data_IF_067500511587
#
_entry.id   IF_067500511587
#
_cell.length_a   1.000
_cell.length_b   1.000
_cell.length_c   1.000
_cell.angle_alpha   90.00
_cell.angle_beta   90.00
_cell.angle_gamma   90.00
#
_symmetry.space_group_name_H-M   'P 1'
#
loop_
_entity.id
_entity.type
_entity.pdbx_description
1 polymer ?
#
# COMPACT_ATOMS: atom_id res chain seq x y z
N UNK A 1 -10.56 -1.00 7.98
CA UNK A 1 -10.15 -0.48 9.70
C UNK A 1 -10.46 -1.44 10.35
N UNK A 2 -11.30 -2.46 10.09
CA UNK A 2 -11.84 -3.50 11.23
C UNK A 2 -10.81 -4.74 11.23
N UNK A 3 -9.93 -5.06 10.48
CA UNK A 3 -9.62 -5.73 10.69
C UNK A 3 -8.16 -6.32 11.56
N UNK A 4 -7.95 -5.00 12.32
CA UNK A 4 -7.31 -5.36 14.16
C UNK A 4 -8.27 -5.89 14.65
N UNK A 5 -9.86 -5.73 14.97
CA UNK A 5 -10.81 -6.19 15.87
C UNK A 5 -10.55 -7.65 15.50
N UNK A 6 -10.44 -8.28 14.78
CA UNK A 6 -10.55 -9.84 14.26
C UNK A 6 -9.72 -10.76 14.78
N UNK A 7 -8.39 -10.10 14.55
CA UNK A 7 -6.97 -10.85 14.70
C UNK A 7 -6.66 -10.49 15.78
N UNK A 8 -6.02 -11.72 16.66
CA UNK A 8 -5.70 -11.43 17.81
C UNK A 8 -3.71 -11.11 18.08
N UNK A 9 -3.70 -11.48 16.67
CA UNK A 9 -1.82 -11.20 16.65
C UNK A 9 -1.07 -10.18 17.23
N UNK A 10 0.19 -9.39 17.32
CA UNK A 10 0.85 -8.55 17.67
C UNK A 10 0.96 -7.48 16.71
N UNK A 11 1.11 -8.05 15.87
CA UNK A 11 1.16 -7.62 14.24
C UNK A 11 0.70 -8.40 13.33
N UNK A 12 -0.29 -7.47 12.50
CA UNK A 12 -0.52 -7.73 11.03
C UNK A 12 -0.28 -6.82 10.12
N UNK A 13 0.24 -8.04 8.63
CA UNK A 13 0.30 -7.69 7.27
C UNK A 13 -0.60 -7.43 6.70
N UNK A 14 -1.01 -6.09 6.36
CA UNK A 14 -2.07 -5.70 5.14
C UNK A 14 -1.59 -6.04 3.84
N UNK A 15 -2.05 -6.52 2.82
CA UNK A 15 -1.99 -6.70 1.03
C UNK A 15 -3.03 -6.57 0.31
N UNK A 16 -2.98 -5.79 -0.47
CA UNK A 16 -3.86 -5.48 -1.57
C UNK A 16 -3.81 -6.46 -2.12
N UNK A 17 -5.26 -6.47 -3.31
CA UNK A 17 -5.39 -7.67 -4.07
C UNK A 17 -4.42 -7.75 -5.38
N UNK A 18 -4.18 -6.45 -5.83
CA UNK A 18 -3.57 -6.21 -7.13
C UNK A 18 -1.71 -5.90 -6.70
N UNK A 19 -0.96 -7.60 -5.92
CA UNK A 19 0.31 -7.11 -6.16
C UNK A 19 0.49 -8.51 -6.28
N UNK A 20 2.12 -8.89 -6.40
CA UNK A 20 2.53 -10.04 -6.50
C UNK A 20 3.36 -10.23 -5.26
N UNK A 21 3.93 -10.82 -4.21
CA UNK A 21 4.73 -11.15 -3.27
C UNK A 21 6.00 -12.44 -4.00
N UNK A 22 7.36 -11.74 -4.31
CA UNK A 22 8.44 -12.27 -4.85
C UNK A 22 9.04 -12.72 -4.16
N UNK A 23 9.78 -12.50 -2.58
CA UNK A 23 10.03 -13.27 -1.42
C UNK A 23 9.00 -13.79 -0.45
N UNK A 24 9.65 -14.25 0.73
CA UNK A 24 9.57 -14.38 2.20
C UNK A 24 9.41 -13.21 2.96
N UNK A 25 8.32 -12.96 3.14
CA UNK A 25 7.88 -11.61 4.32
C UNK A 25 8.15 -11.43 5.50
N UNK A 26 8.14 -12.89 6.31
CA UNK A 26 8.28 -13.52 7.72
C UNK A 26 9.22 -12.37 8.47
N UNK A 27 10.56 -12.14 7.65
CA UNK A 27 11.57 -10.60 8.34
C UNK A 27 10.48 -9.28 8.84
N UNK A 28 9.39 -9.03 7.94
CA UNK A 28 8.54 -7.90 8.35
C UNK A 28 8.23 -8.09 9.60
N UNK A 29 7.72 -9.37 10.50
CA UNK A 29 7.14 -9.32 11.77
C UNK A 29 8.16 -8.35 12.98
N UNK A 30 9.60 -9.16 12.28
CA UNK A 30 10.92 -8.47 13.23
C UNK A 30 11.18 -6.70 13.06
N UNK A 31 10.63 -6.40 12.33
CA UNK A 31 10.61 -4.96 12.40
C UNK A 31 9.97 -4.23 13.66
N UNK A 32 11.14 -3.55 14.53
CA UNK A 32 10.72 -2.90 15.52
C UNK A 32 9.86 -1.78 15.31
N UNK A 33 8.62 -1.50 15.19
CA UNK A 33 7.51 -0.17 15.11
C UNK A 33 8.17 0.98 16.03
N UNK A 34 9.23 1.02 16.59
CA UNK A 34 9.79 2.33 17.24
C UNK A 34 7.83 3.47 18.08
N UNK A 35 7.09 2.37 18.02
CA UNK A 35 5.35 3.24 18.74
C UNK A 35 4.74 3.44 17.49
N UNK A 36 5.01 3.51 16.22
CA UNK A 36 3.83 3.80 15.21
C UNK A 36 3.41 2.74 15.33
N UNK A 37 1.76 3.26 15.12
CA UNK A 37 0.68 2.51 14.71
C UNK A 37 0.90 1.50 13.37
N UNK A 38 1.52 1.99 12.61
CA UNK A 38 1.82 1.20 11.18
C UNK A 38 2.86 1.27 10.47
N UNK A 39 3.56 0.85 9.57
CA UNK A 39 4.45 1.00 8.66
C UNK A 39 4.46 0.65 7.32
N UNK A 40 4.99 1.24 6.61
CA UNK A 40 4.46 1.49 5.15
C UNK A 40 5.33 2.30 4.58
N UNK A 41 5.24 1.94 2.53
CA UNK A 41 6.32 2.49 1.49
C UNK A 41 5.81 3.87 1.63
N UNK A 42 6.49 4.55 1.46
CA UNK A 42 6.40 6.09 0.87
C UNK A 42 5.74 6.17 -0.27
N UNK A 43 5.34 6.76 -0.76
CA UNK A 43 4.34 6.88 -2.02
C UNK A 43 5.04 7.64 -2.83
N UNK A 44 4.55 7.53 -4.53
CA UNK A 44 5.40 7.93 -5.60
C UNK A 44 5.24 9.69 -5.51
N UNK A 45 4.59 10.20 -4.78
CA UNK A 45 4.51 11.93 -4.50
C UNK A 45 5.48 12.18 -3.87
N UNK A 46 6.44 11.36 -3.13
CA UNK A 46 6.98 11.82 -2.06
C UNK A 46 6.35 12.22 -0.36
N UNK A 47 5.19 12.76 -0.32
CA UNK A 47 4.69 13.21 0.75
C UNK A 47 3.66 12.82 1.45
N UNK A 48 3.41 11.04 0.72
CA UNK A 48 2.14 10.58 1.65
C UNK A 48 2.78 8.77 1.96
N UNK A 49 2.41 8.13 1.92
CA UNK A 49 2.76 7.04 2.04
C UNK A 49 1.50 6.18 1.38
N UNK A 50 2.17 4.58 0.71
CA UNK A 50 1.02 4.16 -0.07
C UNK A 50 0.33 2.97 0.52
N UNK A 51 -0.98 2.55 0.80
CA UNK A 51 -1.87 2.13 1.40
C UNK A 51 -1.53 0.49 1.31
N UNK A 52 -1.04 0.16 0.25
CA UNK A 52 -1.18 -1.14 -0.34
C UNK A 52 -0.51 -2.75 -0.11
N UNK A 53 0.51 -2.03 1.30
CA UNK A 53 1.09 -2.71 2.17
C UNK A 53 1.48 -2.22 3.34
N UNK A 54 0.70 -1.98 4.51
CA UNK A 54 0.64 -1.85 6.06
C UNK A 54 1.28 -3.02 6.46
N UNK A 55 1.85 -2.97 7.57
CA UNK A 55 2.46 -3.52 8.72
C UNK A 55 2.00 -2.43 9.92
N UNK A 56 0.64 -3.48 10.57
CA UNK A 56 0.06 -3.35 11.69
C UNK A 56 0.61 -3.54 12.94
N UNK A 57 1.05 -2.66 14.14
CA UNK A 57 0.80 -2.84 14.90
C UNK A 57 -0.05 -2.66 16.08
N UNK A 58 -0.89 -4.15 16.10
CA UNK A 58 -2.32 -4.34 16.37
C UNK A 58 -2.54 -4.08 18.10
N UNK A 59 -1.86 -4.19 18.90
CA UNK A 59 -1.73 -3.58 19.82
C UNK A 59 -2.17 -1.87 20.06
N UNK A 60 -0.86 -1.34 19.87
CA UNK A 60 -1.49 0.15 19.30
C UNK A 60 -2.51 0.50 19.05
N UNK A 61 -3.32 -0.40 18.06
CA UNK A 61 -4.22 0.06 17.27
C UNK A 61 -4.95 0.38 17.82
N UNK A 62 -5.69 -1.46 18.56
CA UNK A 62 -6.83 -1.27 19.48
C UNK A 62 -6.44 -0.47 20.83
N UNK A 63 -5.31 -0.30 21.63
CA UNK A 63 -5.00 0.56 22.64
C UNK A 63 -5.72 2.36 22.27
N UNK A 64 -5.05 2.79 21.54
CA UNK A 64 -5.43 3.65 20.65
C UNK A 64 -6.44 4.10 19.77
N UNK A 65 -7.77 3.08 19.56
CA UNK A 65 -8.76 3.36 18.73
C UNK A 65 -8.48 3.77 17.64
N UNK A 66 -7.70 3.19 16.66
CA UNK A 66 -7.22 3.60 15.67
C UNK A 66 -8.92 3.42 14.69
N UNK A 67 -9.19 2.45 14.94
CA UNK A 67 -10.56 2.27 13.57
C UNK A 67 -11.66 3.20 13.82
N UNK A 68 -12.05 3.73 15.39
CA UNK A 68 -12.68 4.88 15.78
C UNK A 68 -12.48 6.11 15.16
N UNK A 69 -11.26 6.10 14.90
CA UNK A 69 -10.32 7.58 14.46
C UNK A 69 -10.29 7.74 13.00
N UNK A 70 -10.42 6.75 12.48
CA UNK A 70 -10.65 6.78 10.92
C UNK A 70 -12.18 6.35 10.73
N UNK A 71 -12.87 5.57 10.89
CA UNK A 71 -14.50 5.63 10.90
C UNK A 71 -15.02 7.00 10.79
N UNK A 72 -14.87 8.00 12.27
CA UNK A 72 -14.48 9.54 12.12
C UNK A 72 -14.06 10.46 11.06
N UNK A 73 -12.98 9.81 10.75
CA UNK A 73 -12.38 10.69 9.58
C UNK A 73 -13.18 10.66 8.11
N UNK A 74 -13.40 9.24 8.27
CA UNK A 74 -14.01 9.21 6.72
C UNK A 74 -15.87 9.75 6.40
N UNK A 75 -16.32 10.06 7.94
CA UNK A 75 -17.58 10.14 7.45
C UNK A 75 -17.10 12.06 7.25
N UNK A 76 -15.91 12.49 8.38
CA UNK A 76 -15.99 13.67 8.18
C UNK A 76 -15.53 14.34 6.51
N UNK A 77 -14.85 12.97 6.12
CA UNK A 77 -14.17 13.61 4.64
C UNK A 77 -15.47 13.26 3.56
N UNK A 78 -16.42 12.06 3.83
CA UNK A 78 -17.56 12.09 2.91
C UNK A 78 -18.12 13.20 2.97
N UNK A 79 -18.95 14.04 4.23
CA UNK A 79 -19.72 15.36 4.28
C UNK A 79 -19.00 16.06 3.62
N UNK A 80 -17.85 16.56 3.47
CA UNK A 80 -16.98 17.69 3.22
C UNK A 80 -17.02 17.76 1.55
N UNK A 81 -17.08 15.92 0.90
CA UNK A 81 -16.96 16.03 -0.53
C UNK A 81 -18.35 15.99 -0.90
N UNK A 82 -19.35 15.43 0.18
CA UNK A 82 -20.58 15.71 -0.44
C UNK A 82 -21.00 17.63 -0.36
N UNK A 83 -20.53 18.55 0.17
CA UNK A 83 -20.95 19.87 0.19
C UNK A 83 -20.02 20.69 -0.73
N UNK A 84 -19.32 19.69 -1.55
CA UNK A 84 -18.10 20.06 -2.57
C UNK A 84 -16.96 20.64 -2.63
N UNK A 85 -16.58 20.48 -0.80
CA UNK A 85 -15.48 20.94 -0.51
C UNK A 85 -13.99 20.49 -0.26
N UNK A 86 -13.97 18.69 -1.08
CA UNK A 86 -13.16 18.72 -1.25
C UNK A 86 -12.89 18.07 -3.24
N UNK A 87 -11.90 18.84 -3.63
CA UNK A 87 -11.72 18.56 -5.15
C UNK A 87 -11.62 16.94 -5.54
N UNK A 88 -11.24 16.57 -4.55
CA UNK A 88 -10.34 14.74 -4.39
C UNK A 88 -10.60 13.97 -3.17
N UNK A 89 -11.40 12.74 -3.35
CA UNK A 89 -11.38 12.35 -2.33
C UNK A 89 -11.05 10.89 -2.76
N UNK A 90 -9.50 10.37 -2.81
CA UNK A 90 -8.78 9.56 -3.14
C UNK A 90 -8.98 7.75 -2.24
N UNK A 91 -10.22 7.68 -1.55
CA UNK A 91 -10.46 6.53 -1.24
C UNK A 91 -9.66 6.36 0.31
N UNK A 92 -9.43 4.95 0.55
CA UNK A 92 -8.75 4.98 1.82
C UNK A 92 -7.78 5.43 1.97
N UNK A 93 -6.73 5.66 1.14
CA UNK A 93 -5.43 5.73 1.30
C UNK A 93 -5.55 7.59 1.72
N UNK A 94 -6.50 7.81 1.14
CA UNK A 94 -6.59 9.92 1.60
C UNK A 94 -6.66 9.69 3.00
N UNK A 95 -7.61 9.01 3.84
CA UNK A 95 -8.37 8.65 5.48
C UNK A 95 -6.97 8.03 5.86
N UNK A 96 -6.05 6.94 5.61
CA UNK A 96 -4.88 7.17 5.99
C UNK A 96 -3.92 8.06 6.67
N UNK A 97 -3.37 8.62 5.57
CA UNK A 97 -2.74 9.17 5.38
C UNK A 97 -2.98 10.97 6.34
N UNK A 98 -4.04 10.73 6.77
CA UNK A 98 -4.60 11.81 7.46
C UNK A 98 -4.40 11.48 8.76
N UNK A 99 -5.32 10.37 9.17
CA UNK A 99 -5.08 9.74 10.07
C UNK A 99 -3.68 9.55 11.10
N UNK A 100 -2.92 9.15 10.24
CA UNK A 100 -1.54 8.04 10.60
C UNK A 100 -0.28 9.54 10.01
N UNK A 101 -0.68 10.77 10.18
CA UNK A 101 -0.02 11.78 9.82
C UNK A 101 1.25 12.02 10.82
N UNK A 102 2.83 12.25 10.45
CA UNK A 102 4.06 11.87 11.17
C UNK A 102 3.92 10.62 12.40
N UNK A 103 3.32 9.68 12.11
CA UNK A 103 2.45 8.85 13.19
C UNK A 103 2.97 7.11 12.34
N UNK A 104 4.23 7.11 11.17
CA UNK A 104 3.87 6.12 10.30
C UNK A 104 5.84 5.73 10.20
N UNK A 105 6.16 4.46 10.64
CA UNK A 105 7.30 3.89 9.55
C UNK A 105 7.63 3.76 8.46
N UNK A 106 8.56 4.98 7.97
CA UNK A 106 8.60 4.32 6.64
C UNK A 106 9.84 3.22 6.58
N UNK A 107 9.29 1.99 5.46
CA UNK A 107 9.35 0.54 5.34
C UNK A 107 10.66 1.01 3.44
N UNK A 108 11.59 0.30 3.64
CA UNK A 108 12.11 -0.04 2.46
C UNK A 108 11.81 -0.46 1.49
N UNK A 109 11.34 0.28 0.45
CA UNK A 109 10.65 0.47 -0.93
C UNK A 109 10.48 -0.87 -1.59
N UNK A 110 11.48 -1.47 -1.37
CA UNK A 110 11.22 -2.78 -1.95
C UNK A 110 10.04 -3.87 -1.43
N UNK A 111 9.60 -3.70 -0.38
CA UNK A 111 8.38 -4.01 0.29
C UNK A 111 7.32 -3.69 -0.04
N UNK A 112 7.16 -2.49 -1.21
CA UNK A 112 6.01 -1.78 -1.72
C UNK A 112 6.59 -1.33 -2.90
N UNK A 113 6.67 -2.18 -4.24
CA UNK A 113 7.41 -1.34 -5.65
C UNK A 113 6.57 -1.47 -6.44
N UNK A 114 5.78 0.04 -6.02
CA UNK A 114 4.31 0.61 -6.74
C UNK A 114 4.80 0.59 -8.36
N UNK A 115 4.21 -0.02 -9.37
CA UNK A 115 4.36 0.28 -10.90
C UNK A 115 2.62 -0.01 -11.10
N UNK A 116 2.88 0.75 -12.51
CA UNK A 116 1.58 1.79 -13.20
C UNK A 116 1.65 2.48 -13.41
N UNK A 117 2.72 3.37 -13.32
CA UNK A 117 3.09 5.15 -13.51
C UNK A 117 4.19 5.12 -14.35
N UNK A 118 4.35 3.81 -15.24
CA UNK A 118 5.97 3.74 -15.81
C UNK A 118 6.03 4.36 -17.09
N UNK A 119 4.40 4.26 -17.81
CA UNK A 119 4.53 5.36 -18.83
C UNK A 119 4.18 6.49 -18.43
N UNK A 120 3.73 7.10 -17.25
CA UNK A 120 3.71 8.34 -16.86
C UNK A 120 4.67 9.05 -16.87
N UNK A 121 5.97 8.28 -15.51
CA UNK A 121 7.03 8.27 -15.34
C UNK A 121 7.99 8.47 -16.51
N UNK A 122 8.27 7.76 -17.39
CA UNK A 122 8.78 7.83 -18.45
C UNK A 122 8.69 9.27 -19.39
N UNK A 123 7.13 9.25 -19.27
CA UNK A 123 6.94 10.78 -20.57
C UNK A 123 7.11 11.95 -19.91
N UNK A 124 7.11 11.88 -18.31
CA UNK A 124 7.29 13.14 -17.56
C UNK A 124 8.65 13.22 -17.13
N UNK A 125 9.90 12.39 -17.33
CA UNK A 125 11.02 12.18 -16.74
C UNK A 125 11.24 12.33 -15.50
N UNK A 126 10.43 11.51 -14.63
CA UNK A 126 10.69 11.39 -13.36
C UNK A 126 12.20 10.61 -12.93
N UNK A 127 12.98 11.48 -11.99
CA UNK A 127 14.23 11.09 -11.84
C UNK A 127 13.86 9.61 -10.58
N UNK A 128 15.04 9.05 -10.83
CA UNK A 128 14.78 7.57 -10.16
C UNK A 128 13.36 6.78 -10.34
N UNK A 129 12.32 6.96 -11.13
CA UNK A 129 11.57 5.86 -10.82
C UNK A 129 11.80 4.53 -11.30
N UNK A 130 12.88 4.39 -12.26
CA UNK A 130 12.90 3.10 -12.67
C UNK A 130 14.85 2.22 -12.06
N UNK A 131 15.25 3.21 -10.99
CA UNK A 131 16.82 2.94 -10.74
C UNK A 131 16.56 2.35 -9.90
N UNK A 132 15.35 1.79 -8.85
CA UNK A 132 15.19 0.86 -7.65
C UNK A 132 14.38 0.66 -7.60
N UNK A 133 14.14 -0.63 -8.72
CA UNK A 133 13.16 -1.93 -9.13
C UNK A 133 14.09 -2.77 -8.88
N UNK A 134 15.28 -3.47 -8.55
CA UNK A 134 16.40 -4.22 -8.79
C UNK A 134 15.47 -5.23 -7.62
N UNK A 135 15.56 -6.23 -6.92
CA UNK A 135 15.03 -7.37 -6.55
C UNK A 135 13.80 -6.70 -5.52
N UNK A 136 12.68 -6.54 -6.02
CA UNK A 136 11.31 -6.53 -5.19
C UNK A 136 11.32 -7.25 -4.27
N UNK A 137 10.73 -7.03 -2.81
CA UNK A 137 10.24 -8.35 -1.86
C UNK A 137 8.14 -8.36 -2.64
N UNK A 138 8.10 -6.82 -2.69
CA UNK A 138 6.44 -7.32 -3.30
C UNK A 138 6.36 -6.37 -4.63
N UNK A 139 6.01 -6.64 -5.39
CA UNK A 139 5.35 -5.19 -6.88
C UNK A 139 3.79 -5.29 -6.78
N UNK A 140 3.57 -4.38 -6.48
CA UNK A 140 2.29 -3.34 -6.31
C UNK A 140 1.66 -2.66 -7.83
N UNK A 141 0.40 -3.51 -8.39
CA UNK A 141 -0.09 -2.48 -9.65
C UNK A 141 -0.84 -1.98 -9.57
N UNK A 142 -0.34 -0.29 -9.16
CA UNK A 142 -1.14 0.96 -8.41
C UNK A 142 -1.69 1.38 -9.88
N UNK A 143 -2.11 2.20 -10.24
CA UNK A 143 -3.50 2.69 -11.30
C UNK A 143 -4.29 2.18 -11.57
N UNK A 144 -4.72 2.26 -12.88
CA UNK A 144 -6.12 1.77 -13.59
C UNK A 144 -5.04 1.34 -14.37
N UNK A 145 -3.89 0.87 -15.36
CA UNK A 145 -2.95 0.09 -15.72
C UNK A 145 -2.54 -0.84 -15.18
N UNK A 146 -3.51 -2.00 -14.83
CA UNK A 146 -3.14 -3.30 -14.31
C UNK A 146 -2.48 -4.17 -15.47
N UNK A 147 -1.81 -5.09 -15.18
CA UNK A 147 -0.99 -6.09 -15.92
C UNK A 147 -1.94 -7.31 -16.63
N UNK A 148 -3.19 -7.23 -16.33
CA UNK A 148 -4.04 -7.78 -17.00
C UNK A 148 -4.94 -7.24 -17.81
N UNK A 149 -4.62 -5.59 -18.08
CA UNK A 149 -6.22 -4.77 -18.83
C UNK A 149 -5.18 -5.48 -20.55
N UNK A 150 -5.70 -5.01 -21.45
CA UNK A 150 -5.50 -5.62 -22.88
C UNK A 150 -4.23 -4.76 -23.44
N UNK A 151 -4.49 -3.01 -23.38
CA UNK A 151 -3.07 -2.69 -23.50
C UNK A 151 -2.38 -1.80 -22.18
N UNK A 152 -1.54 -2.75 -21.65
CA UNK A 152 -0.92 -2.92 -20.46
C UNK A 152 0.61 -2.61 -20.98
N UNK A 153 1.63 -1.10 -20.46
CA UNK A 153 3.10 -1.54 -20.91
C UNK A 153 3.78 -1.55 -19.37
N UNK A 154 2.89 -1.79 -18.50
CA UNK A 154 3.84 -2.48 -17.42
C UNK A 154 4.37 -3.62 -17.41
N UNK A 155 5.73 -3.09 -16.48
CA UNK A 155 7.27 -3.53 -16.90
C UNK A 155 7.22 -5.04 -16.00
N UNK A 156 6.50 -5.37 -15.78
CA UNK A 156 6.17 -6.78 -14.47
C UNK A 156 4.69 -7.31 -15.26
N UNK A 157 4.43 -7.23 -16.62
CA UNK A 157 3.30 -7.55 -16.72
C UNK A 157 3.25 -9.42 -16.83
N UNK A 158 4.37 -9.80 -17.70
CA UNK A 158 4.85 -10.69 -18.00
C UNK A 158 4.89 -12.06 -16.99
N UNK A 159 5.82 -11.15 -15.53
CA UNK A 159 5.68 -12.10 -14.33
C UNK A 159 4.04 -12.25 -13.85
N UNK A 160 3.39 -10.94 -13.39
CA UNK A 160 1.85 -11.52 -13.19
C UNK A 160 1.46 -12.42 -14.08
N UNK A 161 1.44 -12.55 -15.54
CA UNK A 161 0.67 -13.45 -15.94
C UNK A 161 1.58 -14.70 -16.02
N UNK A 162 2.57 -15.51 -16.04
CA UNK A 162 3.45 -16.42 -15.25
C UNK A 162 2.90 -16.54 -13.89
N UNK A 163 2.54 -16.21 -12.72
CA UNK A 163 1.69 -16.27 -11.51
C UNK A 163 0.57 -16.70 -12.18
N UNK A 164 -0.26 -15.99 -12.82
CA UNK A 164 -1.88 -16.29 -12.93
C UNK A 164 -2.15 -17.61 -13.54
N UNK A 165 -1.30 -17.88 -14.64
CA UNK A 165 -1.39 -19.39 -14.98
C UNK A 165 -0.71 -20.79 -14.40
N UNK A 166 0.40 -20.37 -13.14
CA UNK A 166 0.83 -21.59 -12.46
C UNK A 166 -0.19 -22.37 -12.10
N UNK A 167 -0.02 -23.53 -12.02
CA UNK A 167 -0.28 -24.85 -11.49
C UNK A 167 -0.46 -24.94 -9.88
N UNK A 168 -1.17 -24.15 -9.24
CA UNK A 168 -1.24 -24.27 -7.88
C UNK A 168 -1.06 -25.78 -7.28
N UNK A 169 -1.55 -26.52 -7.60
CA UNK A 169 -2.35 -27.91 -7.50
C UNK A 169 -0.71 -28.54 -7.07
N UNK A 170 0.02 -28.33 -7.46
CA UNK A 170 1.83 -28.57 -7.06
C UNK A 170 2.63 -28.43 -6.64
N UNK A 171 2.27 -27.09 -5.98
CA UNK A 171 2.90 -26.31 -4.64
C UNK A 171 2.72 -26.82 -3.26
#
# INVERSE_FOLDING_TARGET
YFIPKYISEEKVLYLDADLLVLKNLEDIFEIDMKGHPIAAVMDTDNQSFNSGVLLIDNGLWKRENMTEQLVNETNGSLQQALEGNIPKFNGDQTIFNKVFRDRWLALDKRMNLQVGHDVTAFMSHWPNHFKDSEDPYVVHFVSHRKPWATLSANRFRQLWWAFHDMDYSQV
#
